data_IF_910235192136
#
_entry.id   IF_910235192136
#
_cell.length_a   1.000
_cell.length_b   1.000
_cell.length_c   1.000
_cell.angle_alpha   90.00
_cell.angle_beta   90.00
_cell.angle_gamma   90.00
#
_symmetry.space_group_name_H-M   'P 1'
#
loop_
_entity.id
_entity.type
_entity.pdbx_description
1 polymer ?
#
# COMPACT_ATOMS: atom_id res chain seq x y z
N UNK A 1 29.40 -31.51 16.93
CA UNK A 1 28.04 -32.48 17.02
C UNK A 1 27.07 -31.61 16.30
N UNK A 2 26.94 -30.84 15.78
CA UNK A 2 26.07 -30.11 14.22
C UNK A 2 25.86 -30.33 13.17
N UNK A 3 27.47 -30.97 12.96
CA UNK A 3 26.81 -31.40 11.54
C UNK A 3 26.22 -32.34 10.92
N UNK A 4 26.24 -33.32 11.72
CA UNK A 4 25.38 -34.60 11.41
C UNK A 4 23.72 -34.41 11.44
N UNK A 5 23.52 -33.20 12.50
CA UNK A 5 21.87 -32.51 12.66
C UNK A 5 21.37 -32.10 11.39
N UNK A 6 22.43 -30.98 10.64
CA UNK A 6 22.29 -30.36 9.25
C UNK A 6 21.81 -31.25 8.24
N UNK A 7 22.29 -32.53 7.73
CA UNK A 7 21.99 -32.93 6.91
C UNK A 7 20.77 -33.60 7.42
N UNK A 8 20.07 -33.90 8.04
CA UNK A 8 18.85 -35.24 8.37
C UNK A 8 17.57 -34.37 8.98
N UNK A 9 18.00 -32.77 9.14
CA UNK A 9 16.64 -32.15 10.15
C UNK A 9 16.35 -30.62 9.03
N UNK A 10 15.15 -30.57 8.74
CA UNK A 10 14.92 -29.56 7.30
C UNK A 10 14.81 -28.65 8.88
N UNK A 11 13.81 -28.76 9.81
CA UNK A 11 14.09 -27.86 10.83
C UNK A 11 15.38 -27.41 11.52
N UNK A 12 15.99 -27.91 11.80
CA UNK A 12 17.42 -27.46 12.17
C UNK A 12 18.35 -26.64 11.37
N UNK A 13 18.39 -26.86 9.68
CA UNK A 13 18.55 -25.68 8.82
C UNK A 13 17.50 -24.32 8.55
N UNK A 14 16.30 -24.70 8.98
CA UNK A 14 15.64 -23.54 9.32
C UNK A 14 16.39 -22.16 10.37
N UNK A 15 16.31 -23.32 11.80
CA UNK A 15 16.59 -22.47 12.51
C UNK A 15 18.02 -21.48 12.24
N UNK A 16 18.84 -22.50 11.70
CA UNK A 16 20.04 -21.46 11.48
C UNK A 16 20.18 -20.23 10.13
N UNK A 17 19.17 -20.79 9.65
CA UNK A 17 19.28 -19.81 8.91
C UNK A 17 18.78 -18.82 9.43
N UNK A 18 17.49 -19.16 9.70
CA UNK A 18 16.13 -17.99 10.37
C UNK A 18 17.57 -17.27 11.83
N UNK A 19 18.33 -17.90 12.27
CA UNK A 19 19.81 -17.35 13.41
C UNK A 19 20.72 -16.29 12.73
N UNK A 20 21.23 -17.08 11.36
CA UNK A 20 21.74 -15.97 10.31
C UNK A 20 21.76 -15.02 10.02
N UNK A 21 20.06 -14.76 9.41
CA UNK A 21 19.64 -13.64 8.88
C UNK A 21 19.09 -12.65 9.93
N UNK A 22 18.97 -13.16 11.09
CA UNK A 22 18.63 -12.38 12.55
C UNK A 22 19.88 -11.89 12.39
N UNK A 23 21.06 -12.53 12.97
CA UNK A 23 22.48 -11.89 13.34
C UNK A 23 22.61 -10.95 12.76
N UNK A 24 22.65 -10.92 11.02
CA UNK A 24 22.95 -9.92 10.13
C UNK A 24 21.96 -8.35 10.09
N UNK A 25 20.73 -8.68 10.43
CA UNK A 25 19.60 -8.09 10.34
C UNK A 25 20.55 -6.87 11.91
N UNK A 26 21.04 -7.55 12.46
CA UNK A 26 20.77 -6.75 13.80
C UNK A 26 22.61 -6.07 13.97
N UNK A 27 23.25 -6.29 12.42
CA UNK A 27 24.54 -5.35 12.38
C UNK A 27 25.31 -6.22 12.97
N UNK A 28 24.83 -7.62 13.92
CA UNK A 28 26.57 -8.36 14.49
C UNK A 28 27.28 -8.65 13.74
N UNK A 29 28.82 -8.34 14.05
CA UNK A 29 30.17 -8.31 13.16
C UNK A 29 30.14 -9.40 12.58
N UNK A 30 30.85 -9.31 11.27
CA UNK A 30 31.01 -10.71 10.83
C UNK A 30 31.66 -11.67 11.62
N UNK A 31 33.09 -11.58 11.88
CA UNK A 31 33.85 -12.17 12.73
C UNK A 31 32.48 -13.03 13.99
N UNK A 32 31.53 -12.57 14.80
CA UNK A 32 30.76 -13.43 15.57
C UNK A 32 29.63 -14.28 14.63
N UNK A 33 29.61 -13.80 13.70
CA UNK A 33 28.46 -14.63 12.49
C UNK A 33 28.91 -15.82 12.20
N UNK A 34 30.71 -15.58 11.74
CA UNK A 34 31.16 -16.63 11.28
C UNK A 34 31.63 -17.72 12.19
N UNK A 35 31.99 -17.10 13.31
CA UNK A 35 32.24 -17.79 14.64
C UNK A 35 31.14 -18.80 14.73
N UNK A 36 29.71 -18.36 15.11
CA UNK A 36 28.65 -18.78 14.86
C UNK A 36 28.15 -20.10 14.35
N UNK A 37 28.36 -19.48 13.08
CA UNK A 37 28.40 -20.30 12.04
C UNK A 37 29.20 -21.78 11.89
N UNK A 38 30.48 -21.20 12.65
CA UNK A 38 31.46 -22.36 12.35
C UNK A 38 31.13 -23.52 13.90
N UNK A 39 30.38 -22.99 14.94
CA UNK A 39 29.55 -23.80 15.95
C UNK A 39 28.44 -24.32 15.82
N UNK A 40 28.08 -24.42 14.45
CA UNK A 40 26.83 -24.80 13.84
C UNK A 40 25.39 -24.40 14.58
N UNK A 41 25.40 -22.78 14.71
CA UNK A 41 24.32 -22.20 15.54
C UNK A 41 24.30 -21.31 14.20
N UNK A 42 24.88 -20.55 13.03
CA UNK A 42 23.93 -20.03 12.38
C UNK A 42 24.78 -20.63 10.65
N UNK A 43 24.20 -20.10 9.68
CA UNK A 43 24.79 -20.29 8.66
C UNK A 43 25.95 -18.96 8.32
N UNK A 44 26.64 -19.96 7.45
CA UNK A 44 27.85 -18.60 7.13
C UNK A 44 27.18 -17.59 6.67
N UNK A 45 28.08 -16.24 6.18
CA UNK A 45 27.98 -15.32 5.98
C UNK A 45 27.39 -15.30 4.66
N UNK A 46 28.36 -16.35 3.34
CA UNK A 46 28.16 -16.16 1.90
C UNK A 46 26.50 -16.59 1.56
N UNK A 47 26.08 -17.69 2.28
CA UNK A 47 24.68 -18.52 2.65
C UNK A 47 23.57 -16.79 2.83
N UNK A 48 23.82 -16.44 3.90
CA UNK A 48 23.19 -15.59 4.35
C UNK A 48 23.06 -14.37 3.24
N UNK A 49 24.17 -13.58 2.86
CA UNK A 49 23.91 -13.20 1.35
C UNK A 49 23.11 -13.84 0.25
N UNK A 50 23.53 -14.87 0.08
CA UNK A 50 22.75 -15.24 -1.12
C UNK A 50 21.67 -16.04 -1.06
N UNK A 51 20.71 -16.30 0.44
CA UNK A 51 19.45 -16.29 0.64
C UNK A 51 18.84 -14.88 0.62
N UNK A 52 19.63 -13.68 1.08
CA UNK A 52 18.93 -12.49 0.89
C UNK A 52 19.18 -11.75 -0.69
N UNK A 53 19.86 -12.21 -1.60
CA UNK A 53 19.62 -12.21 -3.28
C UNK A 53 18.33 -12.51 -3.54
N UNK A 54 18.71 -13.68 -3.05
CA UNK A 54 17.34 -14.50 -4.24
C UNK A 54 15.85 -14.44 -3.37
N UNK A 55 15.58 -13.79 -2.13
CA UNK A 55 14.74 -13.03 -1.58
C UNK A 55 14.50 -11.94 -2.13
N UNK A 56 15.37 -11.24 -2.42
CA UNK A 56 15.02 -9.86 -3.06
C UNK A 56 14.75 -9.97 -4.49
N UNK A 57 15.22 -11.25 -5.19
CA UNK A 57 15.19 -11.50 -6.96
C UNK A 57 13.85 -11.75 -6.71
N UNK A 58 13.13 -12.94 -5.91
CA UNK A 58 11.41 -13.50 -5.91
C UNK A 58 10.86 -12.20 -5.72
N UNK A 59 10.85 -11.54 -4.89
CA UNK A 59 10.09 -10.28 -4.24
C UNK A 59 9.95 -9.54 -5.43
N UNK A 60 11.12 -8.98 -6.43
CA UNK A 60 11.35 -8.44 -7.22
C UNK A 60 9.78 -9.07 -8.78
N UNK A 61 10.18 -10.42 -8.68
CA UNK A 61 9.56 -10.81 -9.47
C UNK A 61 8.24 -11.12 -9.23
N UNK A 62 7.75 -11.15 -7.91
CA UNK A 62 6.80 -11.11 -7.73
C UNK A 62 5.81 -9.71 -7.58
N UNK A 63 6.64 -8.37 -7.34
CA UNK A 63 6.25 -7.07 -7.31
C UNK A 63 5.78 -6.61 -8.94
N UNK A 64 6.81 -6.99 -9.71
CA UNK A 64 6.84 -7.36 -11.25
C UNK A 64 5.19 -8.16 -11.85
N UNK A 65 4.81 -9.17 -11.19
CA UNK A 65 4.56 -10.04 -11.69
C UNK A 65 2.45 -9.32 -11.05
N UNK A 66 3.01 -8.73 -10.04
CA UNK A 66 1.18 -8.27 -9.62
C UNK A 66 1.55 -6.68 -9.98
N UNK A 67 2.57 -5.97 -10.62
CA UNK A 67 2.53 -4.69 -10.87
C UNK A 67 1.67 -4.65 -12.66
N UNK A 68 2.03 -5.90 -13.68
CA UNK A 68 1.79 -6.21 -15.10
C UNK A 68 -0.08 -6.48 -15.05
N UNK A 69 -0.53 -6.79 -13.50
CA UNK A 69 -2.00 -7.29 -13.51
C UNK A 69 -2.85 -6.39 -13.84
N UNK A 70 -2.51 -4.90 -13.70
CA UNK A 70 -3.21 -3.72 -13.31
C UNK A 70 -4.28 -3.32 -12.08
N UNK A 71 -4.25 -4.50 -11.78
CA UNK A 71 -4.93 -4.52 -9.98
C UNK A 71 -4.23 -4.46 -8.83
N UNK A 72 -3.95 -3.34 -8.68
CA UNK A 72 -2.83 -2.78 -7.71
C UNK A 72 -3.13 -1.22 -7.48
N UNK A 73 -2.95 -0.94 -6.35
CA UNK A 73 -3.09 0.65 -5.93
C UNK A 73 -1.59 0.27 -5.13
N UNK A 74 -1.70 1.93 -5.59
CA UNK A 74 -0.01 2.40 -5.43
C UNK A 74 0.26 3.60 -3.96
N UNK A 75 0.59 2.73 -2.84
CA UNK A 75 0.74 4.74 -2.48
C UNK A 75 2.47 4.06 -1.52
N UNK A 76 2.44 5.33 -1.69
CA UNK A 76 3.87 5.79 -1.59
C UNK A 76 3.57 7.12 -0.28
N UNK A 77 4.48 7.72 0.73
CA UNK A 77 4.78 8.59 1.77
C UNK A 77 6.11 8.82 1.86
N UNK A 78 6.61 10.25 2.28
CA UNK A 78 8.36 10.60 2.83
C UNK A 78 8.37 9.40 3.84
N UNK A 79 9.73 9.63 4.12
CA UNK A 79 10.66 8.88 4.98
C UNK A 79 11.32 9.69 5.27
N UNK A 80 11.45 10.36 6.54
CA UNK A 80 12.76 11.37 7.09
C UNK A 80 13.28 10.54 8.03
N UNK A 81 14.88 9.91 8.26
CA UNK A 81 15.78 9.27 8.97
C UNK A 81 16.82 10.38 9.42
N UNK A 82 16.90 10.70 11.04
CA UNK A 82 17.28 11.22 11.76
C UNK A 82 18.89 10.11 11.91
N UNK A 83 20.13 10.39 11.45
CA UNK A 83 21.04 9.68 11.47
C UNK A 83 21.57 10.76 12.54
N UNK A 84 21.93 10.08 13.72
CA UNK A 84 22.65 10.81 15.06
C UNK A 84 23.94 10.67 15.01
N UNK A 85 25.07 11.30 14.40
CA UNK A 85 26.05 11.21 14.52
C UNK A 85 26.33 10.61 15.80
N UNK A 86 27.10 9.64 16.33
CA UNK A 86 28.13 9.32 17.92
C UNK A 86 28.67 10.24 18.52
N UNK A 87 29.20 11.16 17.34
CA UNK A 87 30.39 12.46 18.00
C UNK A 87 29.58 13.47 17.34
N UNK A 88 29.41 14.73 17.85
CA UNK A 88 29.47 15.77 17.44
C UNK A 88 30.63 16.97 16.94
N UNK A 89 30.95 16.79 15.86
CA UNK A 89 31.90 17.61 15.21
C UNK A 89 31.72 19.25 15.05
N UNK A 90 32.92 20.02 15.39
CA UNK A 90 32.16 21.48 15.96
C UNK A 90 32.34 22.29 14.64
N UNK A 91 32.53 21.21 13.28
CA UNK A 91 32.64 22.33 11.78
C UNK A 91 31.71 21.21 11.77
N UNK A 92 30.32 22.55 11.20
CA UNK A 92 29.05 21.98 10.42
C UNK A 92 28.88 20.78 10.99
N UNK A 93 27.59 20.57 11.30
CA UNK A 93 26.74 19.53 11.62
C UNK A 93 26.10 19.35 10.41
N UNK A 94 26.84 18.25 9.34
CA UNK A 94 26.34 17.40 8.36
C UNK A 94 24.79 17.45 8.49
N UNK A 95 24.18 17.50 7.23
CA UNK A 95 22.59 17.28 7.48
C UNK A 95 22.41 16.07 7.65
N UNK A 96 21.82 15.54 8.96
CA UNK A 96 21.64 14.33 9.78
C UNK A 96 20.34 13.80 9.09
N UNK A 97 19.07 14.74 8.58
CA UNK A 97 18.34 14.13 8.14
C UNK A 97 18.33 13.32 6.57
N UNK A 98 17.91 12.46 6.20
CA UNK A 98 18.26 11.84 4.98
C UNK A 98 16.17 11.50 4.80
N UNK A 99 15.75 12.37 3.43
CA UNK A 99 14.55 12.60 3.01
C UNK A 99 14.48 11.62 1.92
N UNK A 100 13.99 10.26 2.32
CA UNK A 100 13.31 9.39 1.35
C UNK A 100 12.17 9.35 1.03
N UNK A 101 11.59 8.29 0.07
CA UNK A 101 10.40 8.06 -0.34
C UNK A 101 9.90 6.97 -0.21
N UNK A 102 8.89 6.45 0.27
CA UNK A 102 8.91 4.60 0.61
C UNK A 102 7.61 4.40 -0.53
N UNK A 103 7.10 3.58 -0.62
CA UNK A 103 5.96 2.64 -1.30
C UNK A 103 5.61 1.34 -1.41
N UNK A 104 4.26 1.27 -1.02
CA UNK A 104 3.76 -0.07 -1.06
C UNK A 104 2.50 -0.53 -2.02
N UNK A 105 2.69 -1.89 -2.82
CA UNK A 105 1.70 -2.51 -3.52
C UNK A 105 -0.05 -2.80 -2.43
N UNK A 106 -0.89 -2.46 -3.17
CA UNK A 106 -2.51 -3.55 -1.95
C UNK A 106 -3.18 -3.95 -3.49
N UNK A 107 -2.99 -5.51 -3.83
CA UNK A 107 -3.99 -6.03 -4.72
C UNK A 107 -5.52 -5.78 -4.44
N UNK A 108 -5.91 -5.53 -5.53
CA UNK A 108 -7.85 -4.89 -5.65
C UNK A 108 -8.18 -6.34 -5.88
N UNK A 109 -8.37 -7.07 -5.05
CA UNK A 109 -8.46 -8.25 -4.91
C UNK A 109 -10.00 -8.76 -5.40
N UNK A 110 -11.19 -7.50 -5.45
CA UNK A 110 -12.43 -7.38 -6.13
C UNK A 110 -12.65 -5.93 -7.02
N UNK A 111 -11.40 -6.20 -7.66
CA UNK A 111 -11.83 -5.49 -9.01
C UNK A 111 -11.05 -6.39 -10.09
N UNK A 112 -11.98 -5.75 -11.25
CA UNK A 112 -11.87 -6.51 -12.53
C UNK A 112 -10.99 -4.75 -13.22
N UNK A 113 -10.08 -5.79 -14.50
CA UNK A 113 -9.45 -4.84 -15.53
C UNK A 113 -10.54 -4.09 -15.85
N UNK A 114 -12.22 -4.32 -16.37
CA UNK A 114 -13.03 -3.42 -16.75
C UNK A 114 -13.64 -2.55 -16.28
N UNK A 115 -13.18 -2.78 -14.73
CA UNK A 115 -13.71 -1.52 -13.93
C UNK A 115 -12.93 -0.41 -13.81
N UNK A 116 -11.57 -0.50 -13.97
CA UNK A 116 -10.23 0.74 -14.14
C UNK A 116 -10.29 0.73 -15.85
N UNK A 117 -10.62 0.24 -16.65
CA UNK A 117 -11.00 0.67 -18.26
C UNK A 117 -11.82 1.87 -18.40
N UNK A 118 -11.43 2.70 -18.24
CA UNK A 118 -12.21 4.23 -17.84
C UNK A 118 -11.11 5.70 -18.18
N UNK A 119 -10.10 5.28 -18.19
CA UNK A 119 -9.11 6.97 -18.90
C UNK A 119 -9.65 7.77 -19.59
N UNK A 120 -10.40 7.13 -20.44
CA UNK A 120 -10.74 8.03 -21.95
C UNK A 120 -12.01 8.63 -20.84
N UNK A 121 -13.01 8.07 -19.95
CA UNK A 121 -14.24 8.57 -19.93
C UNK A 121 -13.68 9.85 -18.76
N UNK A 122 -12.49 9.34 -17.91
CA UNK A 122 -12.18 10.27 -16.71
C UNK A 122 -11.15 11.34 -17.49
N UNK A 123 -10.90 11.44 -18.71
CA UNK A 123 -10.47 12.08 -19.52
C UNK A 123 -10.93 13.10 -20.65
N UNK A 124 -12.49 12.52 -21.11
CA UNK A 124 -13.59 13.03 -21.05
C UNK A 124 -14.62 14.28 -20.42
N UNK A 125 -14.51 13.91 -19.15
CA UNK A 125 -14.93 14.55 -17.70
C UNK A 125 -14.11 15.74 -16.98
N UNK A 126 -12.86 15.51 -17.51
CA UNK A 126 -11.49 15.92 -16.57
C UNK A 126 -11.93 17.69 -16.84
N UNK A 127 -11.71 18.75 -16.07
CA UNK A 127 -11.35 19.93 -16.00
C UNK A 127 -10.29 20.44 -16.63
N UNK A 128 -9.25 19.00 -16.92
CA UNK A 128 -8.19 19.78 -17.07
C UNK A 128 -7.36 19.23 -18.76
N UNK A 129 -9.27 18.73 -19.49
CA UNK A 129 -8.81 18.69 -20.58
C UNK A 129 -9.35 19.34 -21.63
N UNK A 130 -7.96 20.65 -21.77
CA UNK A 130 -8.55 21.38 -22.58
C UNK A 130 -8.43 21.65 -24.34
N UNK A 131 -9.15 20.10 -24.97
CA UNK A 131 -9.39 20.06 -26.32
C UNK A 131 -11.07 20.39 -25.93
N UNK A 132 -11.63 20.38 -25.49
CA UNK A 132 -13.09 20.60 -25.67
C UNK A 132 -13.48 21.52 -24.69
N UNK A 133 -13.43 22.53 -25.63
CA UNK A 133 -14.33 24.09 -25.34
C UNK A 133 -15.61 24.45 -25.34
N UNK A 134 -16.43 23.49 -25.11
CA UNK A 134 -17.54 22.60 -25.85
C UNK A 134 -18.25 22.05 -24.29
N UNK A 135 -17.69 22.01 -23.20
CA UNK A 135 -18.39 21.44 -21.85
C UNK A 135 -18.54 23.00 -21.05
N UNK A 136 -18.99 24.08 -21.50
CA UNK A 136 -19.42 25.11 -20.06
C UNK A 136 -19.96 24.72 -18.95
N UNK A 137 -20.35 23.74 -19.13
CA UNK A 137 -20.78 23.17 -17.71
C UNK A 137 -20.48 21.72 -17.42
N UNK A 138 -18.91 21.46 -17.13
CA UNK A 138 -18.53 20.44 -16.33
C UNK A 138 -19.88 20.65 -14.92
N UNK A 139 -19.88 20.23 -14.26
CA UNK A 139 -21.08 19.67 -13.32
C UNK A 139 -19.78 19.79 -12.37
N UNK A 140 -19.77 20.50 -11.30
CA UNK A 140 -18.41 20.43 -10.16
C UNK A 140 -19.38 19.77 -9.43
N UNK A 141 -18.28 18.28 -9.19
CA UNK A 141 -19.30 17.21 -8.12
C UNK A 141 -19.24 18.03 -6.73
N UNK A 142 -20.52 18.27 -5.86
CA UNK A 142 -20.58 18.50 -4.54
C UNK A 142 -20.52 17.52 -3.71
N UNK A 143 -20.46 17.70 -2.71
CA UNK A 143 -20.54 16.69 -1.54
C UNK A 143 -21.68 15.71 -1.58
N UNK A 144 -22.76 16.75 -1.77
CA UNK A 144 -24.06 16.56 -2.26
C UNK A 144 -24.53 15.34 -3.32
N UNK A 145 -23.31 14.97 -4.30
CA UNK A 145 -23.28 14.38 -5.28
C UNK A 145 -22.93 13.04 -5.02
N UNK A 146 -21.90 13.19 -3.95
CA UNK A 146 -21.16 12.01 -3.09
C UNK A 146 -22.29 11.01 -2.49
N UNK A 147 -23.54 11.65 -2.07
CA UNK A 147 -24.99 10.89 -1.00
C UNK A 147 -25.92 10.35 -1.95
N UNK A 148 -25.61 10.52 -3.53
CA UNK A 148 -26.56 9.91 -4.10
C UNK A 148 -25.56 8.82 -4.99
N UNK A 149 -24.51 8.18 -4.65
CA UNK A 149 -23.70 7.32 -5.07
C UNK A 149 -24.56 5.76 -4.74
N UNK A 150 -25.33 5.76 -3.88
CA UNK A 150 -25.75 4.26 -3.46
C UNK A 150 -27.17 4.82 -3.77
N UNK A 151 -27.73 4.45 -5.25
CA UNK A 151 -29.50 4.65 -5.61
C UNK A 151 -30.64 4.20 -4.34
N UNK A 152 -31.47 4.64 -3.96
CA UNK A 152 -32.16 4.20 -3.55
C UNK A 152 -33.24 3.51 -3.85
N UNK A 153 -33.59 1.72 -3.39
CA UNK A 153 -34.42 0.94 -3.87
C UNK A 153 -35.77 1.36 -4.31
N UNK A 154 -36.15 1.69 -5.52
CA UNK A 154 -37.66 1.72 -6.69
C UNK A 154 -38.94 1.79 -5.54
N UNK A 155 -38.85 0.62 -4.54
CA UNK A 155 -39.79 0.57 -3.71
C UNK A 155 -39.80 1.37 -2.13
N UNK A 156 -40.84 2.27 -1.89
CA UNK A 156 -40.69 2.76 -0.41
C UNK A 156 -40.58 2.04 0.95
N UNK A 157 -39.45 2.18 1.69
CA UNK A 157 -39.12 1.38 3.19
C UNK A 157 -40.53 1.61 4.03
N UNK A 158 -40.60 0.91 4.46
CA UNK A 158 -42.14 0.93 5.55
C UNK A 158 -41.51 2.07 6.74
N UNK A 159 -40.59 2.60 6.79
CA UNK A 159 -40.70 3.77 8.10
C UNK A 159 -40.47 4.93 7.42
N UNK A 160 -41.18 4.89 5.87
CA UNK A 160 -40.93 6.54 5.15
C UNK A 160 -39.60 7.09 4.98
N UNK A 161 -38.54 6.31 5.45
CA UNK A 161 -37.21 7.05 5.26
C UNK A 161 -36.46 6.54 4.31
N UNK A 162 -35.59 7.84 3.85
CA UNK A 162 -34.72 6.98 2.62
C UNK A 162 -33.59 6.55 3.11
N UNK A 163 -32.48 5.49 2.52
CA UNK A 163 -31.60 4.66 3.14
C UNK A 163 -30.38 5.65 3.77
N UNK A 164 -30.29 6.80 3.53
CA UNK A 164 -29.26 7.63 4.29
C UNK A 164 -29.95 8.05 5.78
N UNK A 165 -30.80 7.89 5.53
CA UNK A 165 -32.06 8.45 6.82
C UNK A 165 -31.96 7.27 7.65
N UNK A 166 -32.47 6.17 7.08
CA UNK A 166 -32.07 5.14 8.15
C UNK A 166 -30.88 4.62 8.75
N UNK A 167 -29.91 4.36 7.86
CA UNK A 167 -28.27 4.93 8.54
C UNK A 167 -28.23 5.75 9.36
N UNK A 168 -28.34 6.74 9.15
CA UNK A 168 -27.99 7.59 10.10
C UNK A 168 -29.01 7.72 11.51
N UNK A 169 -30.34 7.27 11.59
CA UNK A 169 -31.59 6.79 12.78
C UNK A 169 -30.34 5.73 13.16
N UNK A 170 -30.27 4.89 12.61
CA UNK A 170 -29.71 3.18 13.11
C UNK A 170 -28.36 3.95 14.21
N UNK A 171 -27.16 4.93 13.51
CA UNK A 171 -26.34 5.23 14.08
C UNK A 171 -26.28 5.92 15.52
N UNK A 172 -27.27 6.53 14.90
CA UNK A 172 -27.77 7.71 16.48
C UNK A 172 -28.13 6.71 17.13
N UNK A 173 -29.00 5.87 17.28
CA UNK A 173 -29.53 4.64 18.26
C UNK A 173 -28.35 3.84 18.64
N UNK A 174 -27.23 3.49 17.87
CA UNK A 174 -25.87 2.95 17.89
C UNK A 174 -25.25 3.58 19.21
N UNK A 175 -25.00 4.92 19.09
CA UNK A 175 -24.35 6.06 20.26
C UNK A 175 -24.67 6.22 21.15
N UNK A 176 -26.19 6.01 20.96
CA UNK A 176 -26.74 6.34 22.29
C UNK A 176 -26.88 4.81 23.27
N UNK A 177 -27.01 3.65 22.69
CA UNK A 177 -26.60 2.15 23.16
C UNK A 177 -25.48 2.19 23.56
N UNK A 178 -24.45 2.12 22.65
CA UNK A 178 -23.07 2.12 23.19
C UNK A 178 -22.16 3.20 24.08
N UNK A 179 -22.69 4.19 24.03
CA UNK A 179 -21.79 5.81 24.33
C UNK A 179 -22.66 6.18 25.47
N UNK A 180 -23.93 6.45 25.70
CA UNK A 180 -24.75 6.95 26.39
C UNK A 180 -25.27 6.71 27.95
N UNK A 181 -26.45 6.93 28.49
CA UNK A 181 -26.81 6.68 29.35
C UNK A 181 -27.29 4.90 29.99
N UNK A 182 -26.94 4.04 30.43
CA UNK A 182 -26.94 2.91 30.81
C UNK A 182 -28.61 2.26 30.72
N UNK A 183 -29.32 3.25 30.96
CA UNK A 183 -30.24 3.09 30.61
C UNK A 183 -30.90 2.63 28.82
N UNK A 184 -29.77 3.04 27.86
CA UNK A 184 -30.23 2.88 26.14
C UNK A 184 -29.38 1.05 26.18
N UNK A 185 -28.93 0.76 27.29
CA UNK A 185 -27.82 -0.60 26.67
C UNK A 185 -28.93 -1.60 26.81
N UNK A 186 -30.22 -1.56 27.46
CA UNK A 186 -30.90 -2.95 27.29
C UNK A 186 -31.45 -3.25 25.56
N UNK A 187 -31.30 -1.69 24.61
CA UNK A 187 -32.07 -1.94 23.19
C UNK A 187 -30.52 -2.51 22.39
N UNK A 188 -29.78 -3.11 22.83
CA UNK A 188 -28.44 -3.77 22.06
C UNK A 188 -29.01 -5.02 21.20
N UNK A 189 -29.75 -5.47 22.09
CA UNK A 189 -30.40 -7.25 21.19
C UNK A 189 -31.58 -6.36 20.40
N UNK A 190 -32.04 -5.39 20.26
CA UNK A 190 -33.21 -5.19 19.36
C UNK A 190 -32.68 -4.16 18.20
N UNK A 191 -31.52 -3.07 18.46
CA UNK A 191 -30.95 -2.57 17.22
C UNK A 191 -30.79 -3.52 16.14
N UNK A 192 -29.99 -4.67 15.87
CA UNK A 192 -29.56 -5.53 14.92
C UNK A 192 -28.55 -4.08 14.07
N UNK A 193 -28.03 -5.09 12.66
CA UNK A 193 -27.00 -4.12 12.05
C UNK A 193 -27.25 -3.50 10.77
N UNK A 194 -26.77 -2.48 10.77
CA UNK A 194 -27.16 -1.73 9.53
C UNK A 194 -27.50 -2.07 8.17
N UNK A 195 -28.18 -1.22 7.40
CA UNK A 195 -28.36 -2.04 5.80
C UNK A 195 -26.89 -2.15 5.24
N UNK A 196 -27.15 -3.54 4.82
CA UNK A 196 -25.70 -3.75 3.67
C UNK A 196 -26.07 -2.56 2.66
N UNK A 197 -25.12 -1.90 1.95
CA UNK A 197 -24.82 -1.50 0.73
C UNK A 197 -23.69 -1.71 0.55
N UNK A 198 -22.97 -2.65 -0.92
CA UNK A 198 -21.93 -2.58 -1.73
C UNK A 198 -21.21 -3.07 -0.67
N UNK A 199 -21.77 -3.65 0.31
CA UNK A 199 -20.33 -3.95 1.32
C UNK A 199 -18.88 -4.71 0.92
N UNK A 200 -17.89 -4.06 0.72
CA UNK A 200 -16.55 -4.98 0.57
C UNK A 200 -16.35 -5.53 1.64
N UNK A 201 -15.56 -6.84 0.65
CA UNK A 201 -15.75 -8.41 1.36
C UNK A 201 -14.33 -8.46 2.86
N UNK A 202 -14.53 -8.54 3.97
CA UNK A 202 -13.82 -7.71 5.03
C UNK A 202 -12.79 -9.31 4.98
N UNK A 203 -11.26 -8.87 4.35
CA UNK A 203 -10.47 -9.69 3.59
C UNK A 203 -8.88 -8.93 4.14
N UNK A 204 -7.77 -9.97 4.83
CA UNK A 204 -6.84 -9.21 5.43
C UNK A 204 -6.01 -8.31 3.94
N UNK A 205 -5.52 -7.38 3.59
CA UNK A 205 -4.91 -6.71 2.87
C UNK A 205 -3.62 -6.86 3.12
N UNK A 206 -3.00 -7.39 1.75
CA UNK A 206 -1.51 -8.02 1.85
C UNK A 206 -0.93 -6.76 1.34
N UNK A 207 0.12 -5.85 2.20
CA UNK A 207 1.08 -5.20 1.87
C UNK A 207 1.96 -5.74 1.00
N UNK A 208 2.79 -4.86 -0.61
CA UNK A 208 3.82 -5.24 -0.55
C UNK A 208 4.74 -4.35 -0.60
N UNK A 209 5.59 -4.06 -0.31
CA UNK A 209 6.94 -3.22 -0.09
C UNK A 209 7.38 -2.49 -1.24
N UNK A 210 7.53 -1.87 -1.92
CA UNK A 210 8.72 -0.94 -2.44
C UNK A 210 9.89 -0.55 -2.78
N UNK A 211 10.75 -0.77 -2.83
CA UNK A 211 12.47 0.13 -2.77
C UNK A 211 11.85 1.34 -2.33
N UNK A 212 12.38 1.59 -1.57
CA UNK A 212 12.84 3.14 -1.30
C UNK A 212 13.37 3.58 -1.77
N UNK A 213 13.44 5.30 -2.32
CA UNK A 213 14.02 6.31 -3.59
C UNK A 213 14.91 7.38 -2.48
N UNK A 214 15.33 7.63 -3.24
CA UNK A 214 16.10 9.05 -2.32
C UNK A 214 15.71 10.58 -3.63
N UNK A 215 14.24 10.25 -3.30
CA UNK A 215 13.68 11.39 -3.87
C UNK A 215 12.77 12.11 -2.95
N UNK A 216 12.47 13.11 -2.57
CA UNK A 216 11.90 13.93 -1.62
C UNK A 216 10.47 14.70 -2.56
N UNK A 217 9.50 13.42 -2.69
CA UNK A 217 8.47 14.58 -3.02
C UNK A 217 7.74 15.82 -3.17
N UNK A 218 8.15 16.93 -2.70
CA UNK A 218 7.66 18.28 -2.25
C UNK A 218 7.50 19.35 -3.61
N UNK A 219 6.97 18.20 -5.04
CA UNK A 219 7.10 18.99 -6.05
C UNK A 219 6.29 18.32 -7.09
N UNK A 220 5.42 18.65 -7.87
CA UNK A 220 4.83 17.49 -9.03
C UNK A 220 5.63 16.93 -9.71
N UNK A 221 6.69 17.65 -10.07
CA UNK A 221 8.17 16.80 -10.58
C UNK A 221 8.22 15.32 -10.17
N UNK A 222 9.06 15.68 -8.76
CA UNK A 222 9.66 14.66 -7.43
C UNK A 222 8.04 13.69 -7.35
N UNK A 223 6.81 14.16 -7.88
CA UNK A 223 6.20 13.05 -6.92
C UNK A 223 6.20 12.37 -8.42
N UNK A 224 6.21 12.26 -9.96
CA UNK A 224 6.30 12.03 -11.12
C UNK A 224 7.66 11.01 -11.18
N UNK A 225 8.86 11.90 -10.85
CA UNK A 225 9.85 10.99 -11.03
C UNK A 225 9.55 9.49 -9.80
N UNK A 226 8.88 9.94 -8.65
CA UNK A 226 8.93 8.51 -7.48
C UNK A 226 7.58 7.69 -8.09
N UNK A 227 6.48 8.35 -8.85
CA UNK A 227 5.57 7.27 -9.42
C UNK A 227 6.37 6.91 -10.74
N UNK A 228 7.16 7.01 -11.75
CA UNK A 228 7.86 6.57 -12.59
C UNK A 228 9.35 5.35 -12.37
N UNK A 229 9.42 5.53 -10.66
CA UNK A 229 10.75 4.86 -10.68
C UNK A 229 9.91 3.69 -9.70
N UNK A 230 8.79 3.78 -9.12
CA UNK A 230 7.30 2.68 -8.80
C UNK A 230 6.96 1.90 -10.22
N UNK A 231 6.68 2.54 -11.27
CA UNK A 231 6.37 1.94 -12.41
C UNK A 231 7.52 1.06 -13.12
N UNK A 232 8.56 1.61 -12.88
CA UNK A 232 9.72 0.68 -13.09
C UNK A 232 9.70 -0.80 -12.46
N UNK A 233 9.70 -0.39 -11.29
CA UNK A 233 10.28 -1.72 -9.86
C UNK A 233 9.37 -2.49 -10.03
N UNK A 234 7.78 -2.26 -10.66
CA UNK A 234 6.65 -3.09 -11.03
C UNK A 234 6.07 -3.70 -12.21
N UNK A 235 7.25 -3.59 -13.28
CA UNK A 235 7.48 -3.71 -14.77
C UNK A 235 5.97 -3.11 -15.61
N UNK A 236 5.79 -1.96 -15.09
CA UNK A 236 4.84 -1.12 -15.74
C UNK A 236 5.55 0.05 -16.87
N UNK A 237 4.91 0.16 -17.85
CA UNK A 237 5.92 1.37 -18.82
C UNK A 237 5.54 1.15 -19.93
N UNK A 238 7.02 1.81 -20.95
CA UNK A 238 6.93 1.91 -22.20
C UNK A 238 7.76 0.26 -22.24
N UNK A 239 7.07 -0.58 -22.94
CA UNK A 239 8.05 -1.52 -23.72
C UNK A 239 9.13 -0.96 -24.91
N UNK A 240 8.99 -0.02 -25.14
CA UNK A 240 10.15 0.32 -26.23
C UNK A 240 11.45 0.74 -24.72
N UNK A 241 10.89 1.00 -23.38
CA UNK A 241 11.95 1.74 -22.73
C UNK A 241 12.88 0.04 -22.04
N UNK A 242 11.63 -0.59 -21.42
CA UNK A 242 12.27 -1.91 -20.97
C UNK A 242 11.03 -2.95 -21.72
N UNK A 243 11.94 -3.92 -22.39
CA UNK A 243 10.90 -4.71 -23.34
C UNK A 243 10.35 -5.41 -22.19
N UNK A 244 10.19 -6.13 -21.11
CA UNK A 244 9.19 -6.40 -19.94
C UNK A 244 8.18 -5.58 -19.03
N UNK A 245 8.73 -4.23 -19.83
CA UNK A 245 7.16 -3.46 -18.96
C UNK A 245 6.19 -3.53 -20.19
N UNK A 246 4.50 -3.67 -18.79
CA UNK A 246 3.49 -3.98 -19.55
C UNK A 246 2.80 -1.91 -19.63
N UNK A 247 2.61 -2.30 -20.68
CA UNK A 247 2.02 -0.66 -21.40
C UNK A 247 0.69 -0.77 -20.34
N UNK A 248 0.26 0.56 -20.28
CA UNK A 248 -0.91 0.42 -19.25
C UNK A 248 -2.32 0.69 -20.20
N UNK A 249 -2.03 1.16 -21.08
CA UNK A 249 -3.09 1.58 -22.07
C UNK A 249 -4.22 2.55 -21.52
N UNK A 250 -5.03 2.21 -21.73
CA UNK A 250 -6.60 2.96 -21.29
C UNK A 250 -7.30 2.80 -19.90
N UNK A 251 -6.24 1.70 -19.18
CA UNK A 251 -6.28 1.24 -17.62
C UNK A 251 -6.13 2.61 -16.67
N UNK A 252 -7.03 2.97 -15.59
CA UNK A 252 -6.82 3.59 -14.84
C UNK A 252 -6.03 2.78 -13.66
N UNK A 253 -4.89 3.78 -13.27
CA UNK A 253 -3.87 3.11 -12.27
C UNK A 253 -4.71 3.83 -10.90
N UNK A 254 -4.99 3.00 -9.77
CA UNK A 254 -5.15 4.04 -8.28
C UNK A 254 -4.04 4.46 -7.54
N UNK A 255 -3.82 5.53 -6.79
CA UNK A 255 -2.75 6.26 -6.46
C UNK A 255 -3.03 6.97 -5.19
N UNK A 256 -2.39 6.71 -3.99
CA UNK A 256 -2.58 7.27 -2.84
C UNK A 256 -1.38 7.54 -2.54
N UNK A 257 -1.30 8.66 -2.19
CA UNK A 257 -0.28 9.75 -1.62
C UNK A 257 -0.20 11.03 -1.60
N UNK A 258 0.94 11.58 -0.81
CA UNK A 258 0.67 13.24 -1.02
C UNK A 258 1.57 13.47 -2.09
N UNK A 259 0.38 13.58 -2.87
CA UNK A 259 0.09 13.97 -4.03
C UNK A 259 0.29 15.75 -4.69
N UNK A 260 0.58 15.98 -3.69
CA UNK A 260 0.48 17.70 -2.95
C UNK A 260 -0.42 18.50 -4.21
N UNK A 261 -1.66 18.24 -3.21
CA UNK A 261 -3.10 19.32 -4.12
C UNK A 261 -2.20 20.65 -3.90
N UNK A 262 -1.49 20.89 -4.20
CA UNK A 262 -1.29 22.38 -4.27
C UNK A 262 -1.96 23.24 -5.32
N UNK A 263 -2.76 24.15 -4.72
CA UNK A 263 -3.66 25.26 -5.83
C UNK A 263 -2.15 26.05 -6.25
#
# INVERSE_FOLDING_TARGET
MAILMQSTNRSCNMFQSATGVFLHSCGTPESVRELLARMGISISTTTINDAISNLSQEAISETKKLGRTFLACYAYDNLDIDIKHSVPTVEKSPETLLHLTTGTLFPLNHITLEDLNCSDDLWKTSPFNHTDTRLPNVPKLTLDDLLTIHQESGDPHPSGLVRRERFNAWKFLSDLINHGPEYFRRFKRVLGDPEEVDAIPIQKTRQIPLRCLDVSPSTPAQNAEALDSFFKQTGVGDPTDDKFAAPVGNLTIPIAGDLLTGQ
#
